data_IF_253382321152
#
_entry.id   IF_253382321152
#
_cell.length_a   1.000
_cell.length_b   1.000
_cell.length_c   1.000
_cell.angle_alpha   90.00
_cell.angle_beta   90.00
_cell.angle_gamma   90.00
#
_symmetry.space_group_name_H-M   'P 1'
#
loop_
_entity.id
_entity.type
_entity.pdbx_description
1 polymer ?
#
# COMPACT_ATOMS: atom_id res chain seq x y z
N UNK A 1 12.28 0.88 -4.42
CA UNK A 1 11.02 0.45 -3.56
C UNK A 1 11.37 1.04 -2.18
N UNK A 2 10.18 1.58 -1.83
CA UNK A 2 10.25 1.54 -0.11
C UNK A 2 10.10 0.45 0.70
N UNK A 3 11.10 0.12 1.67
CA UNK A 3 11.22 -0.68 2.57
C UNK A 3 9.97 -1.66 2.90
N UNK A 4 8.50 -2.34 2.39
CA UNK A 4 7.83 -2.86 2.90
C UNK A 4 8.02 -3.07 4.61
N UNK A 5 7.49 -2.41 5.13
CA UNK A 5 7.37 -1.83 6.33
C UNK A 5 7.58 -3.08 7.46
N UNK A 6 8.47 -3.31 8.00
CA UNK A 6 9.01 -4.79 8.46
C UNK A 6 7.99 -5.33 9.53
N UNK A 7 6.83 -5.70 8.91
CA UNK A 7 6.10 -6.23 9.85
C UNK A 7 6.56 -7.38 11.01
N UNK A 8 6.42 -7.15 11.78
CA UNK A 8 7.11 -8.67 12.95
C UNK A 8 5.92 -8.73 13.90
N UNK A 9 6.65 -10.34 14.61
CA UNK A 9 5.55 -11.27 15.66
C UNK A 9 4.54 -11.83 15.03
N UNK A 10 3.41 -11.62 15.31
CA UNK A 10 1.88 -12.15 15.55
C UNK A 10 1.09 -11.49 13.97
N UNK A 11 1.48 -9.97 13.90
CA UNK A 11 1.30 -10.12 12.67
C UNK A 11 1.59 -9.94 11.24
N UNK A 12 2.94 -10.17 11.59
CA UNK A 12 3.48 -10.63 10.53
C UNK A 12 2.92 -12.29 9.92
N UNK A 13 2.84 -13.37 11.22
CA UNK A 13 2.34 -14.30 11.35
C UNK A 13 0.81 -14.22 10.33
N UNK A 14 0.52 -13.78 11.07
CA UNK A 14 -1.33 -13.23 10.22
C UNK A 14 -1.17 -12.86 9.04
N UNK A 15 -0.51 -11.91 8.27
CA UNK A 15 -0.35 -11.85 6.52
C UNK A 15 0.05 -12.44 6.09
N UNK A 16 0.67 -13.59 6.32
CA UNK A 16 1.30 -14.24 5.75
C UNK A 16 0.61 -15.77 5.37
N UNK A 17 -0.71 -15.68 6.51
CA UNK A 17 -1.85 -16.46 6.10
C UNK A 17 -2.94 -16.01 5.36
N UNK A 18 -2.61 -14.75 5.54
CA UNK A 18 -3.52 -14.37 4.81
C UNK A 18 -3.29 -14.21 2.74
N UNK A 19 -2.30 -13.95 2.65
CA UNK A 19 -1.56 -14.00 1.37
C UNK A 19 -2.21 -14.44 0.06
N UNK A 20 -3.07 -15.82 0.51
CA UNK A 20 -3.79 -16.55 -0.32
C UNK A 20 -5.09 -15.89 -0.85
N UNK A 21 -5.89 -15.59 0.46
CA UNK A 21 -7.26 -15.19 0.37
C UNK A 21 -7.13 -13.31 -0.31
N UNK A 22 -5.71 -12.90 -0.40
CA UNK A 22 -5.18 -11.61 -1.12
C UNK A 22 -5.05 -12.04 -3.04
N UNK A 23 -4.22 -12.97 -3.00
CA UNK A 23 -4.38 -13.70 -4.29
C UNK A 23 -5.42 -13.70 -5.32
N UNK A 24 -6.31 -14.59 -4.38
CA UNK A 24 -7.78 -14.71 -4.86
C UNK A 24 -8.37 -13.30 -4.87
N UNK A 25 -8.65 -12.63 -4.04
CA UNK A 25 -9.20 -11.22 -4.28
C UNK A 25 -8.17 -10.34 -5.51
N UNK A 26 -7.07 -10.60 -5.96
CA UNK A 26 -6.46 -9.92 -7.39
C UNK A 26 -6.71 -10.16 -8.36
N UNK A 27 -7.17 -11.41 -8.39
CA UNK A 27 -7.85 -12.75 -9.83
C UNK A 27 -9.74 -11.91 -9.84
N UNK A 28 -10.42 -11.59 -8.77
CA UNK A 28 -11.26 -10.79 -8.78
C UNK A 28 -11.46 -10.04 -8.88
N UNK A 29 -10.34 -8.98 -9.09
CA UNK A 29 -10.82 -7.54 -8.74
C UNK A 29 -11.08 -6.91 -7.09
N UNK A 30 -10.91 -7.86 -6.36
CA UNK A 30 -11.72 -7.37 -5.00
C UNK A 30 -10.16 -6.93 -4.07
N UNK A 31 -9.15 -6.90 -4.70
CA UNK A 31 -8.01 -6.39 -3.61
C UNK A 31 -8.20 -5.46 -2.49
N UNK A 32 -8.93 -4.73 -2.88
CA UNK A 32 -9.43 -3.46 -2.16
C UNK A 32 -9.98 -3.96 -0.35
N UNK A 33 -11.20 -4.63 -1.41
CA UNK A 33 -12.00 -5.32 0.06
C UNK A 33 -11.12 -6.11 1.66
N UNK A 34 -10.46 -7.16 0.25
CA UNK A 34 -9.40 -7.84 1.19
C UNK A 34 -8.38 -7.00 2.02
N UNK A 35 -7.96 -6.15 1.14
CA UNK A 35 -6.84 -5.12 2.41
C UNK A 35 -8.17 -4.65 3.43
N UNK A 36 -9.14 -4.40 3.35
CA UNK A 36 -10.33 -3.43 4.31
C UNK A 36 -10.86 -4.84 5.25
N UNK A 37 -10.58 -5.61 5.03
CA UNK A 37 -10.81 -7.19 6.29
C UNK A 37 -9.51 -7.50 7.12
N UNK A 38 -8.49 -7.71 6.10
CA UNK A 38 -7.27 -7.71 7.10
C UNK A 38 -6.80 -6.99 7.94
N UNK A 39 -6.70 -5.50 7.93
CA UNK A 39 -6.98 -4.37 8.64
C UNK A 39 -8.17 -4.40 9.46
N UNK A 40 -9.19 -5.23 9.33
CA UNK A 40 -10.01 -4.81 10.64
C UNK A 40 -9.98 -6.05 11.61
N UNK A 41 -9.21 -7.25 11.14
CA UNK A 41 -8.91 -8.39 11.61
C UNK A 41 -7.48 -8.62 12.77
N UNK A 42 -7.79 -7.60 13.75
CA UNK A 42 -7.21 -7.43 14.89
C UNK A 42 -8.21 -8.46 16.04
N UNK A 43 -8.12 -9.79 16.54
CA UNK A 43 -8.48 -10.63 16.79
C UNK A 43 -8.83 -9.54 17.74
N UNK A 44 -10.35 -8.92 18.54
CA UNK A 44 -10.88 -7.99 19.54
C UNK A 44 -10.85 -8.95 21.03
N UNK A 45 -10.10 -8.19 21.57
CA UNK A 45 -9.30 -8.71 23.03
C UNK A 45 -11.33 -9.19 23.61
N UNK A 46 -10.87 -10.25 24.68
CA UNK A 46 -12.34 -10.70 25.55
C UNK A 46 -12.86 -9.86 26.17
N UNK A 47 -11.99 -8.85 26.67
CA UNK A 47 -12.27 -7.60 27.15
C UNK A 47 -12.77 -6.33 26.24
N UNK A 48 -12.38 -6.59 24.70
CA UNK A 48 -13.07 -5.16 23.94
C UNK A 48 -14.33 -5.78 23.58
N UNK A 49 -14.72 -7.35 23.42
CA UNK A 49 -16.06 -7.87 22.77
C UNK A 49 -16.97 -7.46 24.22
N UNK A 50 -16.41 -7.78 25.36
CA UNK A 50 -17.23 -7.49 26.36
C UNK A 50 -17.98 -6.19 26.50
N UNK A 51 -17.36 -4.79 25.67
CA UNK A 51 -17.98 -3.43 25.68
C UNK A 51 -18.63 -3.34 24.99
N UNK A 52 -18.47 -3.51 23.93
CA UNK A 52 -19.47 -4.15 22.52
C UNK A 52 -20.89 -4.67 22.81
N UNK A 53 -21.84 -3.64 23.41
CA UNK A 53 -23.25 -4.06 23.25
C UNK A 53 -24.12 -3.46 22.05
N UNK A 54 -24.36 -5.39 21.39
CA UNK A 54 -24.87 -5.17 19.80
C UNK A 54 -25.93 -4.82 20.16
N UNK A 55 -26.88 -4.38 21.10
CA UNK A 55 -28.47 -3.72 21.21
C UNK A 55 -28.19 -2.35 21.48
N UNK A 56 -26.82 -1.25 21.48
CA UNK A 56 -26.53 -0.21 20.90
C UNK A 56 -26.52 0.41 19.72
N UNK A 57 -27.20 1.73 19.36
CA UNK A 57 -26.73 2.04 18.31
C UNK A 57 -25.29 2.75 17.84
N UNK A 58 -24.72 2.66 17.16
CA UNK A 58 -22.89 3.03 17.19
C UNK A 58 -23.23 4.54 17.33
N UNK A 59 -22.70 5.20 18.36
CA UNK A 59 -22.90 6.76 18.64
C UNK A 59 -22.34 7.23 17.43
N UNK A 60 -23.47 7.83 16.10
CA UNK A 60 -22.97 9.03 14.93
C UNK A 60 -21.77 9.60 15.80
N UNK A 61 -20.41 9.68 14.79
CA UNK A 61 -19.61 10.43 14.79
C UNK A 61 -19.70 12.41 14.98
N UNK A 62 -19.55 12.56 15.86
CA UNK A 62 -20.17 13.91 16.15
C UNK A 62 -19.51 14.93 15.11
N UNK A 63 -19.42 15.64 14.17
CA UNK A 63 -19.07 16.22 13.53
C UNK A 63 -18.97 17.66 14.76
N UNK A 64 -17.54 17.96 14.65
CA UNK A 64 -17.29 19.03 15.78
C UNK A 64 -17.89 20.48 14.90
N UNK A 65 -18.90 21.11 15.89
CA UNK A 65 -19.58 22.00 15.58
C UNK A 65 -19.14 23.55 15.90
N UNK A 66 -18.33 24.31 14.85
CA UNK A 66 -17.81 25.90 14.63
C UNK A 66 -18.13 26.68 15.54
N UNK A 67 -19.62 26.44 15.59
CA UNK A 67 -20.78 27.88 16.37
C UNK A 67 -20.64 27.10 18.15
N UNK A 68 -20.18 26.27 18.48
CA UNK A 68 -20.31 25.95 19.39
C UNK A 68 -19.08 25.46 20.90
N UNK A 69 -17.88 25.67 19.93
CA UNK A 69 -16.22 25.75 20.76
C UNK A 69 -15.62 27.03 20.50
N UNK A 70 -14.85 27.29 21.40
CA UNK A 70 -13.76 27.75 20.90
C UNK A 70 -13.28 28.01 20.37
N UNK A 71 -12.56 28.66 18.95
CA UNK A 71 -11.70 28.76 18.18
C UNK A 71 -10.21 27.83 17.85
N UNK A 72 -10.11 27.84 19.20
CA UNK A 72 -8.90 27.26 19.65
C UNK A 72 -9.47 25.76 20.05
N UNK A 73 -10.12 25.68 20.93
CA UNK A 73 -10.80 23.98 20.86
C UNK A 73 -10.70 23.05 19.59
N UNK A 74 -11.68 23.79 18.72
CA UNK A 74 -12.35 23.00 17.48
C UNK A 74 -11.16 22.95 16.84
N UNK A 75 -10.08 23.74 16.70
CA UNK A 75 -8.86 23.55 15.84
C UNK A 75 -7.93 22.10 16.41
N UNK A 76 -7.89 22.09 17.86
CA UNK A 76 -7.57 20.77 18.46
C UNK A 76 -7.62 19.56 18.13
N UNK A 77 -9.07 19.42 18.11
CA UNK A 77 -10.19 18.54 17.51
C UNK A 77 -9.83 17.83 16.25
N UNK A 78 -10.25 18.82 15.37
CA UNK A 78 -10.11 19.01 13.76
C UNK A 78 -8.54 18.25 13.97
N UNK A 79 -7.53 18.62 14.08
CA UNK A 79 -5.88 18.00 13.93
C UNK A 79 -5.96 17.09 14.36
N UNK A 80 -6.87 16.53 15.64
CA UNK A 80 -6.88 15.04 16.49
C UNK A 80 -7.51 14.28 15.30
N UNK A 81 -8.48 14.51 14.62
CA UNK A 81 -9.34 13.27 13.66
C UNK A 81 -8.42 13.53 12.51
N UNK A 82 -7.93 14.39 12.16
CA UNK A 82 -7.00 14.60 11.16
C UNK A 82 -5.96 13.78 11.04
N UNK A 83 -5.00 13.53 12.40
CA UNK A 83 -3.53 12.92 12.74
C UNK A 83 -4.05 11.51 12.83
N UNK A 84 -5.40 11.07 13.35
CA UNK A 84 -5.37 9.80 13.50
C UNK A 84 -6.18 9.01 11.95
N UNK A 85 -7.13 9.77 11.68
CA UNK A 85 -7.24 9.51 9.88
C UNK A 85 -6.05 9.16 9.37
N UNK A 86 -4.64 9.96 8.96
CA UNK A 86 -3.70 10.06 8.42
C UNK A 86 -2.79 8.75 9.31
N UNK A 87 -3.06 8.09 10.81
CA UNK A 87 -2.45 7.01 10.86
C UNK A 87 -3.10 5.55 10.34
N UNK A 88 -4.24 6.01 10.39
CA UNK A 88 -5.03 4.80 9.73
C UNK A 88 -4.88 4.26 8.32
N UNK A 89 -4.54 5.77 7.45
CA UNK A 89 -4.39 5.75 6.03
C UNK A 89 -2.90 4.91 5.75
N UNK A 90 -2.52 5.63 7.07
CA UNK A 90 -0.17 5.33 6.45
C UNK A 90 -0.46 3.61 6.89
N UNK A 91 -1.22 3.06 8.00
CA UNK A 91 -1.38 1.67 8.47
C UNK A 91 -1.59 0.46 7.26
N UNK A 92 -2.80 1.11 6.55
CA UNK A 92 -3.18 0.36 5.54
C UNK A 92 -2.26 0.50 4.35
N UNK A 93 -2.34 1.58 3.99
CA UNK A 93 -1.11 1.73 2.89
C UNK A 93 0.32 0.44 3.31
N UNK A 94 0.62 0.99 4.58
CA UNK A 94 1.26 -0.29 4.85
C UNK A 94 1.73 -1.74 4.34
N UNK A 95 0.07 -1.89 5.04
CA UNK A 95 -0.17 -3.52 4.60
C UNK A 95 -0.42 -3.72 2.89
N UNK A 96 -1.19 -2.68 2.30
CA UNK A 96 -0.66 -3.19 1.35
C UNK A 96 0.03 -3.12 0.30
N UNK A 97 1.00 -2.03 0.89
CA UNK A 97 2.21 -2.41 -0.17
C UNK A 97 3.13 -3.53 0.46
N UNK A 98 2.80 -3.93 1.15
CA UNK A 98 3.54 -5.53 1.79
C UNK A 98 2.75 -6.46 1.14
N UNK A 99 1.23 -6.99 0.88
CA UNK A 99 0.76 -7.69 0.54
C UNK A 99 1.10 -7.71 -1.27
N UNK A 100 1.05 -6.34 -2.06
CA UNK A 100 1.36 -6.66 -3.27
C UNK A 100 2.68 -6.70 -3.43
N UNK A 101 3.79 -6.24 -2.65
CA UNK A 101 5.30 -6.83 -2.81
C UNK A 101 5.21 -8.32 -2.90
N UNK A 102 4.44 -9.45 -1.65
CA UNK A 102 4.55 -10.48 -1.56
C UNK A 102 4.26 -11.39 -2.68
N UNK A 103 2.50 -10.39 -3.43
CA UNK A 103 2.08 -11.36 -4.22
C UNK A 103 3.02 -11.21 -5.78
N UNK A 104 3.72 -10.28 -5.93
CA UNK A 104 4.56 -10.12 -7.06
C UNK A 104 5.83 -11.01 -7.06
N UNK A 105 6.30 -11.19 -5.63
CA UNK A 105 7.28 -12.61 -5.35
C UNK A 105 6.49 -13.61 -5.27
N UNK A 106 5.66 -13.80 -5.39
CA UNK A 106 5.20 -15.38 -5.56
C UNK A 106 4.64 -15.82 -7.06
N UNK A 107 4.42 -14.66 -7.96
CA UNK A 107 4.03 -14.81 -8.84
C UNK A 107 4.89 -14.45 -10.13
N UNK A 108 5.91 -14.50 -9.73
CA UNK A 108 7.42 -14.06 -10.33
C UNK A 108 7.22 -13.04 -11.53
N UNK A 109 6.04 -11.91 -10.94
CA UNK A 109 5.65 -10.44 -11.51
C UNK A 109 7.23 -9.42 -12.13
N UNK A 110 8.27 -10.53 -12.31
CA UNK A 110 9.40 -9.88 -12.93
C UNK A 110 8.86 -8.63 -13.18
N UNK A 111 9.17 -7.37 -13.00
CA UNK A 111 8.83 -5.71 -13.99
C UNK A 111 9.83 -6.09 -15.39
N UNK A 112 10.59 -7.35 -15.64
CA UNK A 112 11.50 -7.52 -16.76
C UNK A 112 10.45 -7.91 -17.81
N UNK A 113 9.31 -8.66 -17.34
CA UNK A 113 8.35 -9.48 -18.46
C UNK A 113 7.70 -8.62 -18.68
N UNK A 114 7.08 -7.43 -17.85
CA UNK A 114 6.22 -6.96 -18.30
C UNK A 114 5.90 -5.89 -19.78
N UNK A 115 7.14 -5.71 -19.70
CA UNK A 115 7.73 -4.71 -20.88
C UNK A 115 7.90 -5.05 -21.64
N UNK A 116 9.14 -6.29 -22.38
CA UNK A 116 9.75 -6.78 -23.43
C UNK A 116 8.56 -7.18 -24.82
N UNK A 117 7.20 -8.08 -24.12
CA UNK A 117 6.57 -8.36 -24.42
C UNK A 117 5.08 -7.47 -24.92
N UNK A 118 4.92 -6.38 -24.35
CA UNK A 118 3.64 -5.22 -24.33
C UNK A 118 3.95 -4.93 -25.42
N UNK A 119 2.80 -5.19 -26.84
CA UNK A 119 2.47 -4.76 -27.86
C UNK A 119 2.80 -3.61 -28.04
N UNK A 120 2.09 -2.62 -27.40
CA UNK A 120 2.34 -1.27 -26.52
C UNK A 120 3.73 -0.47 -26.73
N UNK A 121 4.46 -1.23 -25.84
CA UNK A 121 5.61 -0.28 -26.02
C UNK A 121 6.42 -0.94 -27.01
N UNK A 122 6.96 -2.19 -27.46
CA UNK A 122 7.61 -2.37 -29.22
C UNK A 122 6.93 -1.20 -29.53
N UNK A 123 5.18 -1.11 -30.31
CA UNK A 123 5.03 0.37 -31.28
C UNK A 123 5.02 1.54 -30.82
N UNK A 124 5.41 2.29 -29.09
CA UNK A 124 6.25 3.31 -28.82
C UNK A 124 7.79 3.73 -29.53
N UNK A 125 8.52 2.31 -28.99
CA UNK A 125 9.82 2.27 -29.79
C UNK A 125 9.77 2.55 -31.18
N UNK A 126 9.57 1.93 -31.99
CA UNK A 126 9.02 1.85 -33.35
C UNK A 126 8.44 3.23 -33.59
N UNK A 127 7.43 3.94 -32.91
CA UNK A 127 7.21 5.30 -33.15
C UNK A 127 8.46 6.39 -33.07
N UNK A 128 8.92 6.04 -31.93
CA UNK A 128 10.21 7.27 -31.39
C UNK A 128 10.74 7.33 -31.99
N UNK A 129 11.64 6.05 -32.88
CA UNK A 129 13.07 5.97 -33.06
C UNK A 129 14.01 5.42 -32.18
N UNK A 130 13.27 5.42 -30.69
CA UNK A 130 14.32 5.02 -29.63
C UNK A 130 14.42 3.19 -29.58
N UNK A 131 15.98 2.73 -30.12
CA UNK A 131 15.96 1.39 -29.86
C UNK A 131 15.92 0.90 -28.37
N UNK A 132 15.22 -0.27 -28.64
CA UNK A 132 14.81 -1.13 -27.61
C UNK A 132 15.99 -1.32 -26.58
N UNK A 133 16.97 -1.13 -27.48
CA UNK A 133 18.59 -0.90 -26.21
C UNK A 133 18.55 0.21 -25.54
N UNK A 134 18.67 -0.50 -24.00
CA UNK A 134 19.22 0.37 -23.09
C UNK A 134 20.57 1.04 -23.83
N UNK A 135 20.95 3.00 -23.90
CA UNK A 135 22.09 3.21 -23.96
C UNK A 135 23.09 3.01 -23.36
N UNK A 136 24.10 1.83 -23.81
CA UNK A 136 24.94 2.00 -22.71
C UNK A 136 26.07 3.13 -22.63
N UNK A 137 26.88 2.97 -21.78
CA UNK A 137 27.61 3.79 -21.26
C UNK A 137 28.39 3.76 -22.38
N UNK A 138 28.77 4.93 -22.82
CA UNK A 138 30.29 5.19 -23.92
C UNK A 138 30.93 5.04 -23.02
N UNK A 139 32.38 3.93 -23.00
CA UNK A 139 33.30 3.89 -22.56
C UNK A 139 34.02 4.67 -22.78
N UNK A 140 34.25 6.43 -21.84
CA UNK A 140 35.01 7.28 -22.74
C UNK A 140 36.81 6.68 -22.13
N UNK A 141 37.06 6.09 -23.49
CA UNK A 141 38.32 5.80 -23.56
C UNK A 141 39.16 7.43 -23.08
N UNK A 142 39.95 7.49 -22.17
CA UNK A 142 40.67 8.50 -22.14
C UNK A 142 41.74 8.78 -22.86
N UNK A 143 42.67 10.09 -23.31
CA UNK A 143 43.38 10.20 -24.15
C UNK A 143 44.72 9.12 -23.95
N UNK A 144 44.99 8.52 -25.27
CA UNK A 144 46.26 7.62 -24.72
C UNK A 144 47.61 8.32 -25.36
N UNK A 145 48.04 8.37 -23.73
CA UNK A 145 49.47 9.41 -24.06
C UNK A 145 50.59 8.26 -24.33
N UNK A 146 51.16 8.42 -25.82
CA UNK A 146 52.37 8.13 -26.63
C UNK A 146 53.40 8.80 -25.91
N UNK A 147 54.27 8.30 -25.12
CA UNK A 147 55.98 8.89 -25.29
C UNK A 147 56.55 7.98 -25.59
#
# INVERSE_FOLDING_TARGET
MVHPGTFQGKRKHFLMDEQEGYAQAVQEDRAAEQIADVFHNVEPSDEDLAKIDDSALDPEPVVPDESSLPPDQYAKIVAEIEAEGALLIYRLNQIHCWLRYQYSKMHDLSAKESGKENPYTVMLHRLTGLSISKPRKSLIRGPRVHT
#
